data_IF_965548235246
#
_entry.id   IF_965548235246
#
_cell.length_a   1.000
_cell.length_b   1.000
_cell.length_c   1.000
_cell.angle_alpha   90.00
_cell.angle_beta   90.00
_cell.angle_gamma   90.00
#
_symmetry.space_group_name_H-M   'P 1'
#
loop_
_entity.id
_entity.type
_entity.pdbx_description
1 polymer ?
#
# COMPACT_ATOMS: atom_id res chain seq x y z
N UNK A 1 44.02 24.70 -2.32
CA UNK A 1 42.78 24.14 -1.27
C UNK A 1 42.88 24.94 -0.01
N UNK A 2 42.51 25.84 0.09
CA UNK A 2 43.03 26.32 1.74
C UNK A 2 42.33 25.90 2.43
N UNK A 3 42.89 26.06 4.09
CA UNK A 3 42.57 25.05 5.06
C UNK A 3 40.94 25.67 5.11
N UNK A 4 40.83 26.54 4.94
CA UNK A 4 39.18 27.04 5.13
C UNK A 4 38.33 26.77 4.15
N UNK A 5 38.27 26.50 3.01
CA UNK A 5 38.12 25.41 1.64
C UNK A 5 37.64 23.87 2.08
N UNK A 6 38.73 23.12 2.92
CA UNK A 6 38.42 21.88 3.66
C UNK A 6 37.30 22.22 4.65
N UNK A 7 37.28 23.05 6.06
CA UNK A 7 36.58 23.15 6.39
C UNK A 7 34.99 23.24 6.10
N UNK A 8 34.99 24.44 4.61
CA UNK A 8 33.90 24.58 4.39
C UNK A 8 32.90 23.57 3.54
N UNK A 9 33.60 22.60 3.52
CA UNK A 9 33.21 21.33 2.35
C UNK A 9 32.94 19.89 3.44
N UNK A 10 33.47 20.26 4.40
CA UNK A 10 33.37 18.70 5.45
C UNK A 10 31.71 19.30 6.57
N UNK A 11 31.62 20.68 6.67
CA UNK A 11 30.79 21.39 7.27
C UNK A 11 29.73 20.77 6.40
N UNK A 12 29.59 21.49 4.93
CA UNK A 12 28.29 21.41 3.72
C UNK A 12 28.05 19.75 3.77
N UNK A 13 28.64 18.98 3.57
CA UNK A 13 28.83 17.42 3.82
C UNK A 13 28.04 16.68 4.65
N UNK A 14 28.51 17.30 6.09
CA UNK A 14 27.78 16.73 7.69
C UNK A 14 26.44 17.74 7.18
N UNK A 15 25.95 19.06 7.33
CA UNK A 15 24.85 19.02 6.55
C UNK A 15 23.68 18.57 5.53
N UNK A 16 24.47 18.13 4.73
CA UNK A 16 23.98 17.62 3.57
C UNK A 16 23.19 16.16 4.42
N UNK A 17 24.02 15.52 4.79
CA UNK A 17 22.96 13.58 5.63
C UNK A 17 22.47 14.57 6.90
N UNK A 18 22.30 15.03 7.48
CA UNK A 18 21.85 16.03 8.82
C UNK A 18 20.31 16.22 7.97
N UNK A 19 20.06 16.69 7.08
CA UNK A 19 18.85 17.72 6.36
C UNK A 19 18.64 15.93 5.67
N UNK A 20 19.34 15.05 4.91
CA UNK A 20 18.65 13.54 4.70
C UNK A 20 18.16 13.01 5.28
N UNK A 21 18.72 13.08 6.95
CA UNK A 21 18.15 12.18 8.25
C UNK A 21 17.04 12.95 8.45
N UNK A 22 16.52 13.72 8.39
CA UNK A 22 14.92 14.91 8.56
C UNK A 22 14.38 14.43 7.40
N UNK A 23 14.42 14.23 6.00
CA UNK A 23 13.46 13.64 5.36
C UNK A 23 13.11 12.59 5.09
N UNK A 24 12.42 12.01 6.21
CA UNK A 24 12.44 10.65 6.84
C UNK A 24 12.22 10.00 5.53
N UNK A 25 13.23 9.14 5.02
CA UNK A 25 13.26 7.72 3.81
C UNK A 25 12.37 6.79 4.35
N UNK A 26 10.81 6.82 4.62
CA UNK A 26 10.11 5.44 4.67
C UNK A 26 10.01 4.66 3.56
N UNK A 27 11.59 4.10 3.89
CA UNK A 27 12.00 2.82 2.77
C UNK A 27 11.34 1.54 3.66
N UNK A 28 9.98 1.83 4.42
CA UNK A 28 9.02 0.77 4.64
C UNK A 28 7.72 0.46 3.92
N UNK A 29 8.12 -0.87 3.29
CA UNK A 29 6.58 -1.13 3.20
C UNK A 29 5.54 -1.02 3.86
N UNK A 30 4.75 0.04 4.45
CA UNK A 30 3.97 -0.28 6.12
C UNK A 30 2.77 -1.07 5.42
N UNK A 31 2.15 -1.78 6.03
CA UNK A 31 0.88 -1.99 5.96
C UNK A 31 -0.19 -1.44 6.79
N UNK A 32 -0.93 -1.01 5.84
CA UNK A 32 -2.32 -0.72 6.60
C UNK A 32 -3.45 -0.72 6.74
N UNK A 33 -4.69 -1.21 7.76
CA UNK A 33 -5.62 -1.77 8.17
C UNK A 33 -6.91 -1.24 6.90
N UNK A 34 -7.53 -2.03 6.51
CA UNK A 34 -8.49 -1.49 5.31
C UNK A 34 -9.63 -0.13 6.06
N UNK A 35 -9.72 -0.94 7.05
CA UNK A 35 -10.18 0.52 8.49
C UNK A 35 -9.60 2.09 8.14
N UNK A 36 -8.58 1.94 8.88
CA UNK A 36 -7.42 2.78 8.94
C UNK A 36 -6.86 4.18 7.39
N UNK A 37 -7.14 3.62 5.84
CA UNK A 37 -7.29 3.61 4.57
C UNK A 37 -8.80 4.79 4.49
N UNK A 38 -9.32 3.86 4.88
CA UNK A 38 -10.91 4.14 4.62
C UNK A 38 -11.36 5.39 5.64
N UNK A 39 -10.27 5.94 6.74
CA UNK A 39 -10.70 6.75 7.59
C UNK A 39 -9.63 7.79 7.29
N UNK A 40 -8.82 7.63 6.77
CA UNK A 40 -7.94 9.01 6.06
C UNK A 40 -7.24 8.78 4.73
N UNK A 41 -8.57 8.47 3.66
CA UNK A 41 -8.63 8.41 2.50
C UNK A 41 -7.56 9.51 1.59
N UNK A 42 -7.70 10.93 2.48
CA UNK A 42 -6.75 11.92 1.63
C UNK A 42 -5.59 11.78 1.87
N UNK A 43 -4.96 10.97 2.48
CA UNK A 43 -3.44 10.92 2.99
C UNK A 43 -3.20 9.45 2.43
N UNK A 44 -3.30 9.02 1.67
CA UNK A 44 -3.28 7.92 0.88
C UNK A 44 -3.44 7.78 -0.77
N UNK A 45 -3.82 8.94 -1.13
CA UNK A 45 -4.59 9.17 -2.38
C UNK A 45 -2.69 9.34 -3.42
N UNK A 46 -3.02 8.09 -4.29
CA UNK A 46 -1.99 8.88 -5.08
C UNK A 46 -0.35 7.69 -4.84
N UNK A 47 -0.70 7.47 -2.90
CA UNK A 47 0.57 6.49 -2.63
C UNK A 47 0.28 5.07 -3.04
N UNK A 48 1.95 4.40 -3.19
CA UNK A 48 1.79 2.90 -2.84
C UNK A 48 1.34 2.41 -1.40
N UNK A 49 -0.19 1.73 -1.27
CA UNK A 49 0.22 1.18 -0.02
C UNK A 49 -0.13 -0.31 -0.20
N UNK A 50 0.28 -0.84 0.90
CA UNK A 50 -0.13 -2.52 1.05
C UNK A 50 -1.22 -2.64 2.49
N UNK A 51 -2.27 -3.21 2.15
CA UNK A 51 -3.11 -3.66 3.19
C UNK A 51 -3.37 -4.60 3.11
N UNK A 52 -4.74 -5.51 3.90
CA UNK A 52 -5.00 -6.51 4.17
C UNK A 52 -5.99 -6.94 4.61
N UNK A 53 -6.90 -8.03 3.88
CA UNK A 53 -8.46 -8.14 3.96
C UNK A 53 -9.34 -9.50 3.52
N UNK A 54 -10.19 -9.22 3.90
CA UNK A 54 -11.15 -10.37 3.15
C UNK A 54 -12.04 -10.00 2.02
N UNK A 55 -12.30 -10.51 0.73
CA UNK A 55 -12.96 -10.59 0.04
C UNK A 55 -14.32 -10.65 0.42
N UNK A 56 -15.45 -9.53 -0.25
CA UNK A 56 -17.04 -9.20 0.99
C UNK A 56 -17.68 -10.02 0.13
N UNK A 57 -18.61 -11.16 0.51
CA UNK A 57 -19.60 -12.30 -0.04
C UNK A 57 -20.43 -11.51 -1.24
N UNK A 58 -20.71 -11.95 -2.24
CA UNK A 58 -21.78 -11.39 -3.30
C UNK A 58 -21.24 -9.84 -4.24
N UNK A 59 -19.66 -10.00 -3.38
CA UNK A 59 -19.13 -8.30 -4.34
C UNK A 59 -17.80 -9.20 -5.22
N UNK A 60 -17.53 -10.45 -5.68
CA UNK A 60 -16.53 -10.42 -6.45
C UNK A 60 -16.92 -10.14 -7.86
N UNK A 61 -16.59 -9.36 -9.14
CA UNK A 61 -17.12 -9.84 -10.62
C UNK A 61 -16.09 -9.59 -11.27
N UNK A 62 -15.92 -10.92 -11.69
CA UNK A 62 -14.54 -11.00 -12.82
C UNK A 62 -14.77 -10.84 -13.77
N UNK A 63 -14.38 -9.87 -14.75
CA UNK A 63 -14.03 -9.53 -15.76
C UNK A 63 -12.98 -9.69 -16.68
N UNK A 64 -13.19 -10.20 -18.22
CA UNK A 64 -11.97 -10.18 -19.14
C UNK A 64 -11.05 -8.63 -18.63
N UNK A 65 -9.79 -8.96 -17.95
CA UNK A 65 -8.72 -8.17 -17.99
C UNK A 65 -9.10 -6.95 -17.01
N UNK A 66 -10.27 -7.64 -16.05
CA UNK A 66 -10.49 -6.12 -15.21
C UNK A 66 -11.26 -7.19 -13.94
N UNK A 67 -11.08 -7.10 -12.68
CA UNK A 67 -11.55 -8.17 -11.43
C UNK A 67 -12.03 -6.61 -10.43
N UNK A 68 -12.94 -6.66 -10.02
CA UNK A 68 -13.55 -5.54 -8.89
C UNK A 68 -14.17 -6.37 -7.61
N UNK A 69 -13.97 -6.10 -7.07
CA UNK A 69 -14.57 -6.79 -5.35
C UNK A 69 -14.45 -5.72 -4.59
N UNK A 70 -15.63 -5.70 -2.97
CA UNK A 70 -15.29 -5.14 -1.57
C UNK A 70 -13.94 -5.64 -1.31
N UNK A 71 -13.45 -5.22 -0.45
CA UNK A 71 -11.99 -5.77 0.03
C UNK A 71 -12.44 -5.05 1.85
N UNK A 72 -12.96 -6.00 2.53
CA UNK A 72 -13.43 -5.48 4.16
C UNK A 72 -12.20 -5.79 4.88
N UNK A 73 -12.21 -5.45 6.17
CA UNK A 73 -11.41 -5.37 7.07
C UNK A 73 -11.46 -6.17 7.47
N UNK A 74 -10.57 -6.84 8.36
CA UNK A 74 -10.78 -7.99 9.03
C UNK A 74 -11.34 -8.30 10.82
N UNK A 75 -10.68 -7.11 11.04
CA UNK A 75 -11.63 -6.33 12.84
C UNK A 75 -12.59 -5.83 12.64
N UNK A 76 -12.67 -5.36 11.53
CA UNK A 76 -13.91 -4.44 11.87
C UNK A 76 -14.94 -4.72 10.16
N UNK A 77 -15.85 -5.63 10.07
CA UNK A 77 -16.45 -6.24 8.49
C UNK A 77 -17.17 -5.23 7.69
N UNK A 78 -17.64 -4.11 8.92
CA UNK A 78 -18.54 -2.88 8.33
C UNK A 78 -17.30 -1.92 7.34
N UNK A 79 -16.33 -1.71 7.35
CA UNK A 79 -15.11 -1.52 7.03
C UNK A 79 -14.73 -1.92 5.40
N UNK A 80 -14.79 -1.24 4.32
CA UNK A 80 -14.53 -2.01 3.10
C UNK A 80 -14.53 -0.24 2.34
N UNK A 81 -13.28 -1.28 1.51
CA UNK A 81 -12.93 -0.34 0.04
C UNK A 81 -13.51 -1.42 -1.10
N UNK A 82 -13.70 -0.46 -2.10
CA UNK A 82 -13.46 -0.89 -3.35
C UNK A 82 -11.75 -1.37 -3.98
N UNK A 83 -11.76 -2.60 -4.59
CA UNK A 83 -10.85 -2.79 -5.10
C UNK A 83 -10.92 -3.08 -6.64
N UNK A 84 -9.98 -2.76 -7.87
CA UNK A 84 -9.94 -2.50 -8.81
C UNK A 84 -8.53 -3.03 -9.48
N UNK A 85 -8.65 -4.39 -10.07
CA UNK A 85 -7.32 -5.41 -10.65
C UNK A 85 -7.43 -5.45 -11.51
N UNK A 86 -6.46 -5.00 -12.76
CA UNK A 86 -6.70 -4.97 -14.29
C UNK A 86 -5.11 -6.66 -14.30
N UNK A 87 -4.69 -6.75 -13.30
CA UNK A 87 -4.05 -8.05 -13.83
C UNK A 87 -4.06 -9.22 -14.21
N UNK A 88 -3.82 -10.40 -14.38
CA UNK A 88 -3.84 -12.01 -14.45
C UNK A 88 -5.12 -12.23 -13.86
N UNK A 89 -5.61 -13.15 -13.28
CA UNK A 89 -6.82 -13.06 -12.30
C UNK A 89 -5.89 -13.99 -11.33
N UNK A 90 -5.68 -14.18 -9.93
CA UNK A 90 -4.96 -15.00 -9.12
C UNK A 90 -5.47 -16.57 -8.59
N UNK A 91 -4.94 -17.30 -8.91
CA UNK A 91 -5.16 -18.61 -8.74
C UNK A 91 -5.78 -18.73 -7.30
N UNK A 92 -7.11 -19.31 -7.10
CA UNK A 92 -7.79 -19.64 -5.78
C UNK A 92 -8.70 -18.52 -5.24
N UNK A 93 -8.61 -16.90 -5.84
CA UNK A 93 -9.48 -15.76 -5.97
C UNK A 93 -10.90 -16.22 -5.97
N UNK A 94 -11.35 -16.39 -4.41
CA UNK A 94 -12.42 -16.69 -4.03
C UNK A 94 -13.31 -15.71 -3.07
N UNK A 95 -14.63 -15.08 -2.95
CA UNK A 95 -14.83 -14.67 -2.14
C UNK A 95 -14.77 -15.55 -0.22
N UNK A 96 -14.84 -14.24 0.77
CA UNK A 96 -14.34 -14.67 1.93
C UNK A 96 -13.11 -15.24 1.97
N UNK A 97 -12.11 -14.95 1.23
CA UNK A 97 -10.67 -15.29 1.38
C UNK A 97 -10.31 -13.78 1.83
N UNK A 98 -8.97 -14.72 2.82
CA UNK A 98 -7.99 -13.07 2.93
C UNK A 98 -6.87 -13.16 2.05
N UNK A 99 -6.76 -11.74 1.86
CA UNK A 99 -5.33 -11.54 0.72
C UNK A 99 -5.32 -10.38 1.46
N UNK A 100 -3.62 -10.46 0.87
CA UNK A 100 -3.04 -8.69 0.79
C UNK A 100 -2.93 -8.03 -0.24
N UNK A 101 -2.69 -6.83 -0.95
CA UNK A 101 -3.13 -5.98 -1.82
C UNK A 101 -1.87 -4.93 -2.01
N UNK A 102 -1.40 -4.83 -2.65
CA UNK A 102 -0.48 -3.28 -2.94
C UNK A 102 -0.85 -3.31 -4.23
N UNK A 103 -1.26 -1.56 -4.16
CA UNK A 103 -1.54 -0.76 -5.12
C UNK A 103 -1.68 0.65 -4.63
N UNK A 104 -2.56 1.23 -4.89
CA UNK A 104 -2.77 2.78 -4.92
C UNK A 104 -3.93 3.29 -4.60
N UNK A 105 -4.14 4.00 -3.94
CA UNK A 105 -5.60 4.88 -3.61
C UNK A 105 -6.08 6.10 -4.88
N UNK A 106 -6.67 5.84 -5.68
CA UNK A 106 -7.28 6.98 -7.00
C UNK A 106 -7.98 7.56 -5.80
N UNK A 107 -8.21 8.97 -6.83
CA UNK A 107 -9.39 10.21 -6.36
C UNK A 107 -10.87 9.83 -5.72
N UNK A 108 -10.80 8.61 -6.48
CA UNK A 108 -12.60 8.24 -6.30
C UNK A 108 -12.51 7.97 -4.73
N UNK A 109 -10.93 7.38 -4.24
CA UNK A 109 -11.29 6.51 -2.87
C UNK A 109 -11.10 5.07 -3.20
N UNK A 110 -11.08 4.39 -4.48
CA UNK A 110 -11.15 2.97 -5.26
C UNK A 110 -9.01 2.67 -4.64
N UNK A 111 -9.00 1.36 -3.76
CA UNK A 111 -8.00 0.58 -4.45
C UNK A 111 -7.68 0.37 -5.64
N UNK A 112 -6.77 0.95 -6.76
CA UNK A 112 -5.91 0.09 -7.36
C UNK A 112 -5.10 -0.73 -7.65
N UNK A 113 -5.59 -1.92 -7.55
CA UNK A 113 -4.32 -3.25 -7.12
C UNK A 113 -3.29 -3.54 -8.29
N UNK A 114 -2.31 -3.36 -8.08
CA UNK A 114 -1.15 -3.50 -8.55
C UNK A 114 -0.59 -4.76 -8.64
N UNK A 115 -0.88 -5.79 -7.61
CA UNK A 115 -0.29 -7.01 -7.15
C UNK A 115 -1.65 -7.89 -5.80
N UNK A 116 -2.07 -8.70 -6.21
CA UNK A 116 -2.76 -9.47 -5.09
C UNK A 116 -2.12 -10.92 -4.96
N UNK A 117 -1.76 -11.12 -3.27
CA UNK A 117 -1.09 -11.98 -2.68
C UNK A 117 -2.74 -12.59 -1.69
N UNK A 118 -2.63 -13.95 -1.76
CA UNK A 118 -3.77 -14.58 -1.34
C UNK A 118 -3.31 -15.09 0.46
N UNK A 119 -3.81 -15.34 0.82
CA UNK A 119 -3.73 -15.41 2.76
C UNK A 119 -2.96 -14.42 3.05
N UNK A 120 -2.71 -14.31 4.16
CA UNK A 120 -1.91 -13.04 5.25
C UNK A 120 -0.49 -13.11 4.78
N UNK A 121 0.56 -12.55 4.65
CA UNK A 121 2.26 -11.79 4.19
C UNK A 121 2.81 -12.29 5.70
N UNK A 122 2.15 -12.48 6.93
CA UNK A 122 2.94 -13.03 8.21
C UNK A 122 3.42 -14.36 7.94
N UNK A 123 2.67 -14.95 6.38
CA UNK A 123 3.42 -17.13 6.59
C UNK A 123 4.27 -16.58 5.32
N UNK A 124 4.53 -15.69 5.18
CA UNK A 124 5.62 -15.60 3.54
C UNK A 124 6.96 -15.37 4.03
N UNK A 125 6.89 -14.26 5.51
CA UNK A 125 8.01 -13.29 5.79
C UNK A 125 8.93 -14.01 6.56
N UNK A 126 9.71 -15.25 5.51
CA UNK A 126 10.59 -16.39 6.34
C UNK A 126 11.55 -16.43 5.30
#
# INVERSE_FOLDING_TARGET
MDKKQKQILAVITIFAFAILGLWGIDTGQTYYMVSEIKENLDDFEGNDINTMGAIKQGTLDVKPGNITFMLQDIEQPEKYIEVEYTGDLPPNLEEGKELSIEGKIDRQGNLKAEKIVMGCPSKYSE
#
